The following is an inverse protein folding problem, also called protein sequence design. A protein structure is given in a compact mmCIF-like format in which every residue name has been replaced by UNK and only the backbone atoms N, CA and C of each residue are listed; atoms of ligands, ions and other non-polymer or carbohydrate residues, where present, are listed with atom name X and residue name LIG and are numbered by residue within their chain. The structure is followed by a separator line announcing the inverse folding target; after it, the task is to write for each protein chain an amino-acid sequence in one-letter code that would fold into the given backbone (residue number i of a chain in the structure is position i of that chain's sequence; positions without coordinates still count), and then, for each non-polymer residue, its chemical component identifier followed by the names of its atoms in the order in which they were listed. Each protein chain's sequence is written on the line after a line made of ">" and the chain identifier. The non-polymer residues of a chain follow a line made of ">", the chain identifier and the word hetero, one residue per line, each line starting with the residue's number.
data_IF_255505898646
#
_entry.id   IF_255505898646
#
_cell.length_a   1.000
_cell.length_b   1.000
_cell.length_c   1.000
_cell.angle_alpha   90.00
_cell.angle_beta   90.00
_cell.angle_gamma   90.00
#
_symmetry.space_group_name_H-M   'P 1'
#
loop_
_entity.id
_entity.type
_entity.pdbx_description
1 polymer ?
#
# COMPACT_ATOMS: atom_id res chain seq x y z
N UNK A 1 18.38 -11.95 -1.19
CA UNK A 1 16.72 -11.92 -1.22
C UNK A 1 16.20 -11.22 -0.60
N UNK A 2 15.57 -10.12 -0.95
CA UNK A 2 14.94 -8.67 -0.62
C UNK A 2 13.43 -9.11 -0.71
N UNK A 3 12.87 -9.94 0.53
CA UNK A 3 11.91 -10.74 1.18
C UNK A 3 10.41 -9.47 0.98
N UNK A 4 10.11 -9.04 -0.48
CA UNK A 4 9.26 -8.02 -0.74
C UNK A 4 7.95 -8.73 -0.58
N UNK A 5 7.73 -10.34 -0.50
CA UNK A 5 6.51 -10.91 0.05
C UNK A 5 6.17 -11.03 1.06
N UNK A 6 7.22 -11.37 1.94
CA UNK A 6 7.13 -11.22 3.50
C UNK A 6 6.83 -9.79 3.95
N UNK A 7 7.23 -8.79 3.46
CA UNK A 7 7.03 -7.20 3.65
C UNK A 7 5.21 -7.23 3.60
N UNK A 8 5.06 -7.71 2.10
CA UNK A 8 3.74 -7.71 1.66
C UNK A 8 2.55 -8.34 2.67
N UNK A 9 3.45 -9.45 3.27
CA UNK A 9 2.12 -10.22 4.40
C UNK A 9 2.27 -9.49 5.30
N UNK A 10 2.74 -9.08 5.45
CA UNK A 10 3.47 -8.16 7.10
C UNK A 10 1.73 -6.68 7.05
N UNK A 11 2.12 -6.12 5.57
CA UNK A 11 1.38 -4.91 5.47
C UNK A 11 0.11 -5.46 5.67
N UNK A 12 -0.57 -6.75 4.51
CA UNK A 12 -2.10 -7.01 5.12
C UNK A 12 -2.54 -7.43 5.73
N UNK A 13 -1.48 -7.81 6.84
CA UNK A 13 -1.61 -8.66 8.35
C UNK A 13 -2.39 -7.00 8.91
N UNK A 14 -1.43 -6.27 8.67
CA UNK A 14 -1.63 -4.86 9.59
C UNK A 14 -2.54 -3.93 9.59
N UNK A 15 -2.74 -3.85 7.86
CA UNK A 15 -4.20 -3.27 7.65
C UNK A 15 -5.68 -3.69 7.99
N UNK A 16 -5.58 -5.23 8.27
CA UNK A 16 -6.93 -5.84 7.81
C UNK A 16 -7.37 -5.45 9.97
N UNK A 17 -5.99 -5.47 10.69
CA UNK A 17 -6.85 -5.19 12.09
C UNK A 17 -6.30 -2.98 12.04
N UNK A 18 -6.03 -2.45 11.46
CA UNK A 18 -5.97 -1.15 11.39
C UNK A 18 -7.08 -0.33 10.98
N UNK A 19 -7.54 -0.81 9.84
CA UNK A 19 -8.33 -0.25 9.11
C UNK A 19 -9.64 0.00 9.62
N UNK A 20 -10.18 -1.45 10.36
CA UNK A 20 -11.12 -1.05 11.20
C UNK A 20 -11.26 0.02 12.41
N UNK A 21 -9.85 -0.17 13.27
CA UNK A 21 -9.46 0.62 14.47
C UNK A 21 -9.80 1.94 13.77
N UNK A 22 -8.99 2.59 12.93
CA UNK A 22 -9.16 3.93 11.83
C UNK A 22 -10.29 4.39 11.59
N UNK A 23 -10.92 3.41 11.32
CA UNK A 23 -12.88 4.09 10.78
C UNK A 23 -13.20 4.09 12.15
N UNK A 24 -13.51 3.94 13.26
CA UNK A 24 -14.13 3.42 14.47
C UNK A 24 -13.37 5.34 14.82
N UNK A 25 -12.32 5.10 14.99
CA UNK A 25 -11.64 6.60 15.55
C UNK A 25 -12.23 7.56 14.54
N UNK A 26 -12.17 7.47 13.43
CA UNK A 26 -12.72 8.84 12.61
C UNK A 26 -14.59 9.07 12.79
N UNK A 27 -15.36 7.72 12.90
CA UNK A 27 -16.67 8.17 13.65
C UNK A 27 -16.65 8.67 15.05
N UNK A 28 -15.67 8.52 16.02
CA UNK A 28 -15.65 8.84 17.04
C UNK A 28 -14.98 10.34 17.35
N UNK A 29 -14.22 10.67 16.67
CA UNK A 29 -13.82 11.97 16.80
C UNK A 29 -14.51 13.09 15.55
N UNK A 30 -15.71 12.05 14.94
CA UNK A 30 -16.20 13.36 14.15
C UNK A 30 -15.57 13.57 12.74
N UNK A 31 -14.28 13.45 12.78
CA UNK A 31 -13.21 13.84 11.30
C UNK A 31 -14.06 13.14 9.87
N UNK A 32 -14.79 13.94 9.20
CA UNK A 32 -15.50 14.13 7.90
C UNK A 32 -14.70 13.32 6.99
N UNK A 33 -14.23 12.08 6.77
CA UNK A 33 -13.32 12.34 5.56
C UNK A 33 -14.27 10.99 4.56
N UNK A 34 -14.32 11.71 2.93
CA UNK A 34 -14.54 10.92 1.93
C UNK A 34 -14.20 9.81 1.41
N UNK A 35 -14.93 8.46 1.67
CA UNK A 35 -14.88 7.32 1.67
C UNK A 35 -15.39 6.83 0.01
N UNK A 36 -14.07 7.09 -0.74
CA UNK A 36 -14.15 6.74 -2.10
C UNK A 36 -13.35 5.69 -2.54
N UNK A 37 -14.15 4.57 -3.06
CA UNK A 37 -13.61 3.34 -3.50
C UNK A 37 -12.61 3.66 -4.62
N UNK A 38 -11.34 3.37 -4.43
CA UNK A 38 -10.38 3.01 -5.03
C UNK A 38 -9.82 2.30 -5.96
N UNK A 39 -8.89 1.99 -7.08
CA UNK A 39 -8.61 0.81 -7.55
C UNK A 39 -7.73 0.12 -6.93
N UNK A 40 -7.26 0.51 -5.86
CA UNK A 40 -5.74 -0.12 -4.72
C UNK A 40 -6.05 0.30 -3.56
N UNK A 41 -6.13 -1.50 -3.07
CA UNK A 41 -6.22 -1.19 -1.31
C UNK A 41 -5.26 -0.69 -0.83
N UNK A 42 -5.71 0.54 0.23
CA UNK A 42 -4.39 0.83 1.17
C UNK A 42 -3.23 0.09 1.52
N UNK A 43 -3.09 -0.93 1.74
CA UNK A 43 -2.00 -2.14 1.87
C UNK A 43 -1.22 -1.85 0.61
N UNK A 44 -2.07 -2.22 -0.68
CA UNK A 44 -0.88 -1.99 -1.59
C UNK A 44 -0.37 -0.57 -1.83
N UNK A 45 -0.85 -0.15 -1.40
CA UNK A 45 -0.33 1.51 -2.00
C UNK A 45 0.82 1.60 -0.80
N UNK A 46 0.33 1.04 0.46
CA UNK A 46 1.97 1.20 1.86
C UNK A 46 2.46 0.40 0.66
N UNK A 47 2.34 -0.55 0.22
CA UNK A 47 3.65 -1.31 0.13
C UNK A 47 4.50 -1.44 -1.10
N UNK A 48 3.85 -0.49 -2.38
CA UNK A 48 4.47 0.48 -3.08
C UNK A 48 5.12 1.36 -2.80
N UNK A 49 4.83 2.31 -1.88
CA UNK A 49 5.65 3.21 -1.14
C UNK A 49 6.86 2.68 -0.22
N UNK A 50 6.70 1.47 0.74
CA UNK A 50 7.75 1.01 1.19
C UNK A 50 8.93 0.16 0.34
N UNK A 51 8.06 -0.31 -1.16
CA UNK A 51 9.30 -0.73 -1.73
C UNK A 51 10.13 0.23 -2.78
N UNK A 52 9.50 1.37 -2.81
CA UNK A 52 9.72 2.59 -3.80
C UNK A 52 11.23 3.11 -2.25
N UNK A 53 10.74 3.35 -1.86
CA UNK A 53 12.03 4.05 -0.35
C UNK A 53 13.18 3.10 -0.33
N UNK A 54 12.53 1.43 -0.26
CA UNK A 54 13.74 0.54 -0.16
C UNK A 54 14.53 0.44 -1.32
N UNK A 55 14.20 0.60 -2.25
CA UNK A 55 14.67 0.27 -3.70
C UNK A 55 15.76 1.37 -4.38
N UNK A 56 15.52 2.58 -3.64
CA UNK A 56 16.66 3.85 -3.86
C UNK A 56 16.41 4.40 -5.20
N UNK A 57 15.42 4.18 -5.74
CA UNK A 57 15.46 4.76 -7.43
C UNK A 57 15.32 6.59 -6.75
N UNK A 58 15.88 6.96 -7.85
CA UNK A 58 15.66 8.74 -7.69
C UNK A 58 14.11 9.47 -7.73
N UNK A 59 13.25 8.73 -8.87
CA UNK A 59 12.18 9.30 -8.98
C UNK A 59 11.07 7.88 -9.31
N UNK A 60 9.75 7.73 -8.62
CA UNK A 60 8.78 7.21 -8.44
C UNK A 60 8.34 6.88 -9.93
N UNK A 61 8.71 7.61 -11.19
CA UNK A 61 8.29 7.54 -12.28
C UNK A 61 9.21 6.13 -12.87
N UNK A 62 10.45 6.59 -12.82
CA UNK A 62 11.00 5.38 -13.22
C UNK A 62 11.22 4.15 -12.03
N UNK A 63 11.17 4.19 -11.06
CA UNK A 63 10.51 2.88 -10.24
C UNK A 63 9.34 2.07 -10.77
N UNK A 64 7.73 3.20 -11.16
CA UNK A 64 6.85 2.70 -11.20
C UNK A 64 6.62 1.68 -12.38
N UNK A 65 7.41 2.54 -13.69
CA UNK A 65 7.53 1.71 -14.76
C UNK A 65 8.33 0.66 -14.55
N UNK A 66 9.36 0.50 -13.85
CA UNK A 66 10.51 -0.84 -14.20
C UNK A 66 10.13 -2.02 -12.84
N UNK A 67 9.62 -1.46 -12.20
CA UNK A 67 8.95 -2.35 -10.97
C UNK A 67 7.32 -2.79 -11.06
N UNK A 68 6.50 -1.59 -10.44
CA UNK A 68 5.43 -1.78 -10.57
C UNK A 68 4.67 -2.42 -11.50
N UNK A 69 4.94 -1.96 -12.61
CA UNK A 69 3.98 -2.05 -13.87
C UNK A 69 3.77 -3.70 -14.32
N UNK A 70 5.51 -4.10 -14.35
CA UNK A 70 5.95 -5.50 -14.95
C UNK A 70 5.09 -6.60 -13.61
N UNK A 71 5.25 -6.09 -12.01
CA UNK A 71 4.50 -6.85 -11.58
C UNK A 71 3.25 -7.25 -11.70
N UNK A 72 2.75 -5.90 -11.70
CA UNK A 72 1.14 -6.27 -12.03
C UNK A 72 0.96 -6.90 -13.02
N UNK A 73 1.26 -7.26 -14.14
CA UNK A 73 1.14 -7.81 -15.18
C UNK A 73 1.38 -9.71 -14.95
N UNK A 74 2.14 -9.80 -13.86
CA UNK A 74 2.39 -10.89 -13.30
C UNK A 74 1.60 -11.34 -12.27
N UNK A 75 0.26 -11.00 -11.89
CA UNK A 75 -0.73 -11.44 -10.81
C UNK A 75 -1.96 -11.71 -11.89
N UNK A 76 -1.90 -11.14 -12.85
CA UNK A 76 -3.42 -10.76 -13.74
C UNK A 76 -3.64 -12.39 -14.36
#
# INVERSE_FOLDING_TARGET
>A
MNNLDAVFLDIENFFQTFLPAWENYLISSGVKQRNKPSLLSVSKVMTIVIAFHQSRYGDFKTYYIHFVYRYSQRIS
#
